data_IF_230604631682
#
_entry.id   IF_230604631682
#
_cell.length_a   1.000
_cell.length_b   1.000
_cell.length_c   1.000
_cell.angle_alpha   90.00
_cell.angle_beta   90.00
_cell.angle_gamma   90.00
#
_symmetry.space_group_name_H-M   'P 1'
#
loop_
_entity.id
_entity.type
_entity.pdbx_description
1 polymer ?
#
# COMPACT_ATOMS: atom_id res chain seq x y z
N UNK A 1 6.10 4.99 -17.08
CA UNK A 1 6.88 4.72 -16.18
C UNK A 1 6.60 2.99 -15.82
N UNK A 2 7.20 2.10 -15.44
CA UNK A 2 7.04 0.84 -15.33
C UNK A 2 6.57 1.16 -13.45
N UNK A 3 5.41 0.30 -12.90
CA UNK A 3 5.25 0.53 -11.22
C UNK A 3 6.29 -0.46 -10.76
N UNK A 4 7.22 -1.79 -11.36
CA UNK A 4 7.96 -2.42 -11.35
C UNK A 4 9.03 -2.06 -10.59
N UNK A 5 9.32 -0.61 -11.67
CA UNK A 5 10.69 0.28 -11.08
C UNK A 5 10.34 1.11 -10.22
N UNK A 6 9.35 1.18 -9.66
CA UNK A 6 9.06 2.64 -8.63
C UNK A 6 9.54 2.38 -7.39
N UNK A 7 10.13 0.99 -6.64
CA UNK A 7 10.11 0.46 -5.61
C UNK A 7 11.50 -0.07 -5.35
N UNK A 8 12.67 0.45 -5.54
CA UNK A 8 13.85 -0.16 -4.93
C UNK A 8 13.90 -0.30 -3.50
N UNK A 9 14.41 -1.58 -3.26
CA UNK A 9 14.65 -2.36 -1.98
C UNK A 9 15.07 -1.04 -0.39
N UNK A 10 14.84 -1.05 0.41
CA UNK A 10 15.24 -0.58 1.52
C UNK A 10 14.32 1.17 1.25
N UNK A 11 13.38 1.34 0.67
CA UNK A 11 12.59 2.65 0.66
C UNK A 11 11.60 1.94 2.23
N UNK A 12 11.09 3.76 1.87
CA UNK A 12 9.96 3.53 3.28
C UNK A 12 8.79 3.76 2.52
N UNK A 13 7.47 3.32 2.45
CA UNK A 13 6.30 4.01 2.02
C UNK A 13 5.54 4.23 3.33
N UNK A 14 4.29 5.05 2.62
CA UNK A 14 3.75 5.49 4.08
C UNK A 14 2.22 5.95 2.98
N UNK A 15 1.22 5.03 3.37
CA UNK A 15 -0.45 5.25 2.61
C UNK A 15 -1.10 6.49 3.50
N UNK A 16 -1.80 7.46 2.69
CA UNK A 16 -2.77 8.32 3.54
C UNK A 16 -3.98 7.47 2.83
N UNK A 17 -5.21 7.83 3.89
CA UNK A 17 -6.46 7.64 3.42
C UNK A 17 -7.19 8.32 4.39
N UNK A 18 -8.63 8.64 3.80
CA UNK A 18 -9.31 9.39 4.88
C UNK A 18 -10.94 8.68 4.58
N UNK A 19 -11.76 8.87 5.87
CA UNK A 19 -13.26 8.51 6.10
C UNK A 19 -14.12 8.95 5.35
N UNK A 20 -15.31 9.17 5.46
CA UNK A 20 -16.59 9.55 4.59
C UNK A 20 -16.62 10.96 5.15
N UNK A 21 -15.71 11.55 6.03
CA UNK A 21 -16.34 12.96 6.81
C UNK A 21 -15.00 13.55 6.19
N UNK A 22 -13.49 13.24 5.55
CA UNK A 22 -12.70 13.82 5.02
C UNK A 22 -11.77 13.78 6.08
N UNK A 23 -11.78 12.95 7.49
CA UNK A 23 -11.20 12.95 8.74
C UNK A 23 -9.58 11.88 8.10
N UNK A 24 -8.77 12.54 7.68
CA UNK A 24 -6.95 12.00 7.26
C UNK A 24 -6.55 10.99 8.25
N UNK A 25 -6.11 9.97 7.48
CA UNK A 25 -4.79 8.74 8.22
C UNK A 25 -3.86 8.54 7.94
N UNK A 26 -2.66 8.32 8.08
CA UNK A 26 -1.62 8.12 7.82
C UNK A 26 -0.77 7.00 8.91
N UNK A 27 -0.66 6.31 7.68
CA UNK A 27 0.39 4.89 8.42
C UNK A 27 1.46 4.43 7.70
N UNK A 28 2.22 3.55 8.03
CA UNK A 28 3.72 2.94 7.66
C UNK A 28 3.25 1.89 7.00
N UNK A 29 3.64 1.57 5.31
CA UNK A 29 2.94 0.43 4.85
C UNK A 29 4.40 0.36 4.08
N UNK A 30 4.55 -1.35 3.82
CA UNK A 30 5.62 -2.52 3.32
C UNK A 30 5.23 -1.80 1.66
N UNK A 31 6.36 -1.86 0.96
CA UNK A 31 6.15 -2.06 -0.76
C UNK A 31 5.08 -2.45 -1.01
N UNK A 32 4.48 -1.80 -1.87
CA UNK A 32 3.47 -2.70 -2.58
C UNK A 32 3.71 -4.00 -3.31
N UNK A 33 2.87 -4.87 -3.26
CA UNK A 33 3.15 -6.15 -4.57
C UNK A 33 2.45 -5.42 -5.60
N UNK A 34 3.43 -5.89 -6.77
CA UNK A 34 2.86 -5.25 -8.49
C UNK A 34 2.25 -6.61 -8.85
N UNK A 35 0.60 -6.32 -9.11
CA UNK A 35 0.26 -7.33 -9.85
C UNK A 35 0.03 -7.18 -11.43
N UNK A 36 0.41 -6.10 -11.89
CA UNK A 36 0.35 -5.63 -13.11
C UNK A 36 1.05 -4.11 -13.67
N UNK A 37 0.64 -3.97 -14.87
CA UNK A 37 1.09 -2.19 -15.07
C UNK A 37 0.85 -1.32 -14.63
N UNK A 38 -0.69 -1.47 -14.26
CA UNK A 38 -2.06 -0.42 -13.24
C UNK A 38 -1.77 -0.84 -12.28
N UNK A 39 -1.76 -1.84 -11.45
CA UNK A 39 -2.59 -2.25 -10.55
C UNK A 39 -1.29 -2.48 -9.22
N UNK A 40 -1.12 -2.20 -8.10
CA UNK A 40 -0.55 -2.51 -6.98
C UNK A 40 -1.50 -3.29 -6.09
N UNK A 41 -0.73 -4.05 -4.99
CA UNK A 41 -1.80 -4.36 -3.71
C UNK A 41 -0.88 -4.67 -2.52
N UNK A 42 -1.52 -4.33 -1.32
CA UNK A 42 -1.03 -4.32 -0.26
C UNK A 42 -1.71 -5.40 1.03
N UNK A 43 -1.60 -5.82 1.66
CA UNK A 43 -2.29 -6.66 2.82
C UNK A 43 -2.46 -5.36 3.84
N UNK A 44 -3.70 -5.76 4.44
CA UNK A 44 -4.00 -5.36 5.49
C UNK A 44 -4.41 -5.80 6.88
N UNK A 45 -4.12 -5.69 7.60
CA UNK A 45 -4.66 -5.93 9.62
C UNK A 45 -6.35 -5.24 9.22
N UNK A 46 -7.12 -5.87 10.04
CA UNK A 46 -8.95 -5.37 10.14
C UNK A 46 -7.90 -3.63 11.02
N UNK A 47 -8.96 -2.28 10.99
CA UNK A 47 -8.56 -1.21 11.43
C UNK A 47 -8.59 -0.17 10.53
N UNK A 48 -8.24 1.57 10.89
CA UNK A 48 -8.61 2.24 10.84
C UNK A 48 -8.45 2.64 9.05
N UNK A 49 -7.16 2.23 8.42
CA UNK A 49 -6.73 2.28 7.14
C UNK A 49 -8.13 1.80 6.09
N UNK A 50 -8.07 -0.03 6.46
CA UNK A 50 -8.87 -0.76 5.37
C UNK A 50 -10.55 -0.27 5.83
N UNK A 51 -11.17 0.48 6.93
CA UNK A 51 -12.36 0.77 7.18
C UNK A 51 -12.29 2.32 6.50
N UNK A 52 -11.61 3.34 6.77
CA UNK A 52 -11.60 4.29 5.98
C UNK A 52 -12.13 3.98 4.07
N UNK A 53 -11.12 2.98 3.73
CA UNK A 53 -11.16 2.68 2.89
C UNK A 53 -12.07 2.15 1.99
N UNK A 54 -13.03 1.42 2.66
CA UNK A 54 -14.31 0.57 2.69
C UNK A 54 -15.74 2.10 2.29
N UNK A 55 -15.24 2.72 2.92
CA UNK A 55 -16.24 4.18 3.24
C UNK A 55 -16.02 5.06 1.56
N UNK A 56 -14.36 5.36 2.00
CA UNK A 56 -13.46 6.42 0.63
C UNK A 56 -12.62 5.31 0.00
N UNK A 57 -13.38 4.95 -1.31
CA UNK A 57 -12.13 4.32 -1.79
C UNK A 57 -10.89 4.88 -2.16
N UNK A 58 -10.42 6.64 -1.98
CA UNK A 58 -9.40 6.68 -2.76
C UNK A 58 -8.43 6.95 -1.39
N UNK A 59 -6.87 6.82 -2.10
CA UNK A 59 -5.89 6.98 -1.27
C UNK A 59 -4.44 7.36 -1.88
N UNK A 60 -3.70 8.27 -0.77
CA UNK A 60 -2.53 8.26 -1.21
C UNK A 60 -1.00 8.07 -0.62
N UNK A 61 -0.41 6.90 -1.71
CA UNK A 61 0.80 6.47 -1.17
C UNK A 61 2.36 7.29 -1.62
N UNK A 62 2.99 7.56 -0.88
CA UNK A 62 4.29 8.10 -0.50
C UNK A 62 5.27 7.34 -0.36
N UNK A 63 6.51 6.98 -1.27
CA UNK A 63 7.46 6.27 -1.18
C UNK A 63 8.45 7.14 -1.15
N UNK A 64 9.39 7.09 -0.17
CA UNK A 64 10.92 7.53 0.10
C UNK A 64 12.01 6.44 -0.77
N UNK A 65 12.57 6.54 -1.75
CA UNK A 65 13.73 5.90 -2.22
C UNK A 65 14.81 5.92 -0.92
N UNK A 66 15.94 4.77 -1.05
CA UNK A 66 16.71 4.79 -0.37
C UNK A 66 17.74 5.37 -1.22
N UNK A 67 17.63 7.01 -0.59
CA UNK A 67 18.81 7.71 -1.02
C UNK A 67 18.98 9.38 -0.10
N UNK A 68 19.96 9.65 -0.14
CA UNK A 68 19.96 11.11 0.61
C UNK A 68 19.40 12.03 -0.67
N UNK A 69 18.24 12.34 0.21
CA UNK A 69 17.69 14.01 -0.51
C UNK A 69 15.83 13.17 -0.62
N UNK A 70 15.26 13.83 -1.04
CA UNK A 70 14.21 13.52 -1.29
C UNK A 70 13.65 12.96 -2.50
N UNK A 71 14.02 11.92 -3.14
CA UNK A 71 13.85 11.19 -4.07
C UNK A 71 12.59 9.69 -4.20
N UNK A 72 11.73 9.89 -4.93
CA UNK A 72 10.54 8.95 -4.74
C UNK A 72 9.30 9.75 -5.37
N UNK A 73 8.30 9.02 -4.54
CA UNK A 73 7.27 9.07 -5.55
C UNK A 73 5.83 9.48 -4.81
N UNK A 74 4.95 9.85 -5.34
CA UNK A 74 2.98 10.09 -4.40
C UNK A 74 2.63 9.43 -5.76
N UNK A 75 2.13 8.31 -5.41
CA UNK A 75 0.89 7.87 -5.73
C UNK A 75 -0.48 8.32 -5.85
N UNK A 76 -1.37 8.66 -6.53
CA UNK A 76 -2.83 8.49 -6.41
C UNK A 76 -3.27 7.60 -6.96
N UNK A 77 -4.08 6.88 -5.26
CA UNK A 77 -4.58 5.70 -5.76
C UNK A 77 -6.30 5.28 -5.86
N UNK A 78 -6.78 4.62 -6.91
CA UNK A 78 -8.38 4.00 -6.44
C UNK A 78 -8.23 2.80 -5.50
N UNK A 79 -9.11 2.40 -4.74
CA UNK A 79 -8.55 0.57 -4.47
C UNK A 79 -10.38 0.03 -5.06
N UNK A 80 -9.95 -0.84 -5.87
CA UNK A 80 -10.65 -1.32 -6.93
C UNK A 80 -11.24 -3.05 -6.59
N UNK A 81 -10.73 -3.38 -5.47
CA UNK A 81 -10.88 -4.69 -5.13
C UNK A 81 -10.35 -5.14 -3.20
N UNK A 82 -11.18 -5.52 -2.71
CA UNK A 82 -10.46 -6.04 -1.35
C UNK A 82 -11.23 -7.33 -1.16
N UNK A 83 -10.57 -8.51 -0.69
CA UNK A 83 -10.31 -9.54 -0.74
C UNK A 83 -10.00 -10.31 0.69
N UNK A 84 -10.54 -11.26 1.51
CA UNK A 84 -10.32 -11.90 2.55
C UNK A 84 -9.69 -13.26 2.19
N UNK A 85 -9.40 -13.66 1.43
CA UNK A 85 -8.61 -15.38 0.96
C UNK A 85 -8.12 -14.97 -0.48
N UNK A 86 -7.37 -15.77 -1.02
CA UNK A 86 -6.50 -16.12 -2.16
C UNK A 86 -4.91 -16.24 -1.70
N UNK A 87 -4.37 -16.75 -2.59
CA UNK A 87 -2.67 -16.79 -2.79
C UNK A 87 -2.00 -15.67 -2.57
N UNK A 88 -2.34 -14.62 -2.66
CA UNK A 88 -1.61 -12.86 -2.85
C UNK A 88 -1.82 -13.07 -1.66
N UNK A 89 -2.83 -12.94 -0.94
CA UNK A 89 -3.04 -12.76 1.00
C UNK A 89 -1.98 -13.53 1.91
N UNK A 90 -2.05 -15.00 1.13
CA UNK A 90 -0.85 -16.07 1.75
C UNK A 90 0.65 -15.28 1.44
N UNK A 91 1.05 -15.21 0.21
CA UNK A 91 2.09 -14.21 0.06
C UNK A 91 2.97 -13.27 0.64
N UNK A 92 1.45 -12.36 0.79
CA UNK A 92 2.00 -11.04 1.56
C UNK A 92 1.67 -11.08 3.54
N UNK A 93 1.40 -12.83 3.91
CA UNK A 93 1.35 -13.02 5.03
C UNK A 93 2.76 -13.35 5.41
N UNK A 94 3.40 -14.35 4.41
CA UNK A 94 4.83 -15.20 4.69
C UNK A 94 5.78 -14.08 4.01
N UNK A 95 5.45 -12.78 3.44
CA UNK A 95 6.65 -11.84 3.42
C UNK A 95 6.46 -11.01 4.22
N UNK A 96 5.14 -10.87 4.68
CA UNK A 96 5.12 -9.83 6.36
C UNK A 96 5.93 -10.19 7.58
N UNK A 97 6.03 -11.74 7.76
CA UNK A 97 6.62 -12.84 8.66
C UNK A 97 8.24 -12.16 8.45
N UNK A 98 8.63 -12.10 6.98
CA UNK A 98 10.19 -11.93 7.22
C UNK A 98 10.72 -10.44 7.20
N UNK A 99 9.68 -9.78 6.80
CA UNK A 99 10.41 -8.42 6.74
C UNK A 99 9.81 -7.56 7.79
N UNK A 100 8.72 -7.77 8.19
CA UNK A 100 8.39 -7.37 10.02
C UNK A 100 8.25 -7.73 10.93
N UNK A 101 7.59 -9.39 11.36
CA UNK A 101 7.71 -9.98 12.64
C UNK A 101 6.09 -10.93 12.09
N UNK A 102 6.59 -12.66 12.79
CA UNK A 102 4.99 -12.97 12.56
C UNK A 102 3.74 -12.74 13.21
N UNK A 103 4.20 -11.39 13.94
CA UNK A 103 2.56 -11.47 14.98
C UNK A 103 2.38 -10.15 13.75
N UNK A 104 2.95 -9.46 13.03
CA UNK A 104 2.11 -8.62 12.13
C UNK A 104 1.74 -9.44 11.26
N UNK A 105 2.16 -10.25 11.00
CA UNK A 105 2.18 -11.56 9.78
C UNK A 105 0.63 -11.88 10.10
N UNK A 106 0.70 -12.48 11.64
CA UNK A 106 -1.04 -13.26 11.82
C UNK A 106 -1.84 -12.18 11.75
N UNK A 107 -1.84 -10.61 11.94
CA UNK A 107 -3.07 -10.05 11.64
C UNK A 107 -3.27 -9.31 10.22
N UNK A 108 -2.38 -9.61 9.54
CA UNK A 108 -2.91 -9.47 7.94
C UNK A 108 -3.93 -10.43 7.73
N UNK A 109 -4.91 -9.75 6.95
CA UNK A 109 -6.12 -10.35 7.30
C UNK A 109 -7.16 -9.91 5.63
N UNK A 110 -6.25 -9.28 4.78
CA UNK A 110 -7.43 -8.21 4.34
C UNK A 110 -5.95 -8.31 2.95
N UNK A 111 -6.27 -8.25 1.53
CA UNK A 111 -5.50 -7.77 0.34
C UNK A 111 -6.60 -6.93 -0.22
N UNK A 112 -5.78 -5.40 0.02
CA UNK A 112 -6.72 -4.47 -1.18
C UNK A 112 -6.04 -4.18 -2.45
N UNK A 113 -6.36 -4.08 -3.56
CA UNK A 113 -5.90 -4.07 -4.95
C UNK A 113 -6.47 -2.40 -5.52
N UNK A 114 -5.35 -1.92 -5.89
CA UNK A 114 -5.39 -0.27 -6.13
C UNK A 114 -5.14 0.19 -7.52
N UNK A 115 -5.86 0.23 -8.38
CA UNK A 115 -5.67 1.41 -9.96
C UNK A 115 -4.52 2.11 -9.15
N UNK A 116 -3.55 2.56 -10.11
CA UNK A 116 -2.71 4.15 -9.85
C UNK A 116 -3.51 4.57 -10.65
N UNK A 117 -4.06 5.68 -10.26
CA UNK A 117 -4.55 6.74 -10.81
C UNK A 117 -3.30 7.68 -11.67
N UNK A 118 -2.40 8.14 -10.72
CA UNK A 118 -1.20 9.06 -11.20
C UNK A 118 0.04 8.79 -10.63
N UNK A 119 1.29 9.11 -10.68
CA UNK A 119 2.57 8.87 -10.41
C UNK A 119 3.05 10.09 -10.64
N UNK A 120 3.23 11.11 -9.47
CA UNK A 120 4.41 12.08 -9.70
C UNK A 120 6.00 11.87 -8.56
N UNK A 121 6.28 12.71 -8.82
CA UNK A 121 7.75 13.18 -8.03
C UNK A 121 7.56 13.52 -6.76
N UNK A 122 8.43 13.02 -5.51
CA UNK A 122 8.12 14.00 -4.06
C UNK A 122 7.88 15.14 -4.27
N UNK A 123 9.00 16.43 -5.26
CA UNK A 123 9.55 17.21 -5.44
C UNK A 123 9.12 17.82 -6.88
#
# INVERSE_FOLDING_TARGET
MKLAELFPEGGRGIIGTADANGVVNLAVFALPYVVDEETLAWGFSEGRSIENLRQNPHASYLYLAPSRGYSGWRLTLTMIEEKGEGELLNEIKERTALVASPQASAQVSRVAYFKVDEVRPLM
#
